data_IF_185473203763
#
_entry.id   IF_185473203763
#
_cell.length_a   1.000
_cell.length_b   1.000
_cell.length_c   1.000
_cell.angle_alpha   90.00
_cell.angle_beta   90.00
_cell.angle_gamma   90.00
#
_symmetry.space_group_name_H-M   'P 1'
#
loop_
_entity.id
_entity.type
_entity.pdbx_description
1 polymer ?
#
# COMPACT_ATOMS: atom_id res chain seq x y z
N UNK A 1 7.74 -6.06 -13.07
CA UNK A 1 7.02 -5.34 -12.59
C UNK A 1 7.47 -5.54 -10.88
N UNK A 2 7.26 -4.41 -10.37
CA UNK A 2 7.40 -4.74 -8.78
C UNK A 2 6.33 -4.48 -7.54
N UNK A 3 6.40 -4.98 -6.63
CA UNK A 3 5.20 -4.91 -5.64
C UNK A 3 5.65 -3.94 -4.62
N UNK A 4 5.03 -3.10 -3.94
CA UNK A 4 5.45 -2.69 -3.02
C UNK A 4 4.49 -2.51 -1.80
N UNK A 5 4.44 -1.98 -0.56
CA UNK A 5 4.10 -2.09 0.65
C UNK A 5 3.94 -0.78 1.16
N UNK A 6 2.38 -0.56 1.71
CA UNK A 6 2.13 0.86 1.93
C UNK A 6 1.44 0.50 3.10
N UNK A 7 2.61 0.84 4.71
CA UNK A 7 1.41 1.06 5.79
C UNK A 7 1.74 2.14 6.44
N UNK A 8 1.01 2.39 7.28
CA UNK A 8 0.52 3.70 7.73
C UNK A 8 -0.57 3.40 8.89
N UNK A 9 -0.17 4.79 9.62
CA UNK A 9 -1.17 5.16 10.37
C UNK A 9 -1.08 6.60 10.98
N UNK A 10 -2.60 6.61 10.87
CA UNK A 10 -3.18 8.23 9.98
C UNK A 10 -3.50 9.11 11.63
N UNK A 11 -3.28 10.29 12.01
CA UNK A 11 -3.64 10.70 12.37
C UNK A 11 -5.38 11.15 13.62
N UNK A 12 -5.67 11.47 11.64
CA UNK A 12 -7.00 11.98 11.84
C UNK A 12 -7.46 11.10 10.31
N UNK A 13 -8.20 9.90 10.46
CA UNK A 13 -8.45 8.80 9.24
C UNK A 13 -9.35 9.69 8.17
N UNK A 14 -10.79 9.44 9.05
CA UNK A 14 -11.93 10.46 8.34
C UNK A 14 -11.49 10.96 6.99
N UNK A 15 -11.88 11.53 6.14
CA UNK A 15 -11.84 11.72 4.96
C UNK A 15 -10.88 11.47 4.19
N UNK A 16 -9.85 12.01 4.87
CA UNK A 16 -8.47 11.75 3.91
C UNK A 16 -8.18 10.54 3.63
N UNK A 17 -7.98 9.47 4.80
CA UNK A 17 -7.98 8.12 4.63
C UNK A 17 -8.71 7.37 3.45
N UNK A 18 -10.47 7.59 3.06
CA UNK A 18 -11.21 7.40 2.54
C UNK A 18 -10.44 7.97 1.04
N UNK A 19 -10.09 9.40 0.81
CA UNK A 19 -9.38 9.51 0.16
C UNK A 19 -8.29 8.63 -0.80
N UNK A 20 -7.33 8.82 0.44
CA UNK A 20 -5.96 7.88 0.27
C UNK A 20 -6.34 6.49 -0.48
N UNK A 21 -7.33 5.68 -0.13
CA UNK A 21 -7.48 4.36 -0.58
C UNK A 21 -8.30 4.56 -1.73
N UNK A 22 -8.89 5.52 -2.20
CA UNK A 22 -9.96 5.87 -3.53
C UNK A 22 -8.75 5.80 -4.61
N UNK A 23 -7.67 7.56 -4.16
CA UNK A 23 -6.39 7.14 -4.98
C UNK A 23 -6.04 5.79 -5.44
N UNK A 24 -5.57 5.20 -4.00
CA UNK A 24 -4.77 3.74 -4.10
C UNK A 24 -5.16 2.90 -5.12
N UNK A 25 -6.56 2.52 -4.63
CA UNK A 25 -7.58 1.76 -5.96
C UNK A 25 -7.84 1.68 -6.86
N UNK A 26 -7.73 3.05 -7.16
CA UNK A 26 -8.07 3.80 -8.44
C UNK A 26 -6.70 3.41 -9.35
N UNK A 27 -5.37 3.79 -8.57
CA UNK A 27 -3.93 4.18 -9.65
C UNK A 27 -3.72 2.85 -9.75
N UNK A 28 -3.45 1.70 -9.12
CA UNK A 28 -2.80 0.43 -8.46
C UNK A 28 -3.16 -0.54 -8.89
N UNK A 29 -2.81 -1.83 -9.23
CA UNK A 29 -3.43 -2.93 -8.88
C UNK A 29 -3.17 -3.41 -7.65
N UNK A 30 -3.98 -4.21 -6.76
CA UNK A 30 -3.90 -4.03 -4.96
C UNK A 30 -4.06 -5.09 -4.09
N UNK A 31 -3.84 -5.21 -3.30
CA UNK A 31 -4.34 -6.27 -2.17
C UNK A 31 -4.14 -5.57 -0.88
N UNK A 32 -5.20 -6.03 0.28
CA UNK A 32 -5.00 -5.36 0.93
C UNK A 32 -4.73 -6.56 2.28
N UNK A 33 -3.57 -6.46 3.11
CA UNK A 33 -3.22 -7.05 3.99
C UNK A 33 -3.47 -6.85 5.30
N UNK A 34 -4.16 -5.99 5.72
CA UNK A 34 -4.28 -5.47 6.84
C UNK A 34 -5.64 -3.92 6.58
N UNK A 35 -6.11 -3.38 8.17
CA UNK A 35 -6.72 -2.22 8.58
C UNK A 35 -5.85 -0.88 7.39
N UNK A 36 -4.51 -1.09 7.90
CA UNK A 36 -3.75 -0.11 7.40
C UNK A 36 -2.31 -0.44 6.31
N UNK A 37 -2.52 -1.69 5.85
CA UNK A 37 -1.53 -2.08 4.64
C UNK A 37 -1.83 -2.82 3.83
N UNK A 38 -1.26 -2.22 3.19
CA UNK A 38 -1.75 -2.56 1.32
C UNK A 38 -0.65 -3.17 0.76
N UNK A 39 -0.81 -4.02 0.07
CA UNK A 39 0.43 -4.15 -1.26
C UNK A 39 -0.11 -3.89 -2.58
N UNK A 40 0.80 -2.98 -3.35
CA UNK A 40 0.51 -2.28 -4.81
C UNK A 40 1.30 -2.97 -5.81
N UNK A 41 1.01 -3.15 -6.86
CA UNK A 41 1.98 -3.47 -8.08
C UNK A 41 2.13 -2.13 -8.54
N UNK A 42 3.39 -2.01 -9.49
CA UNK A 42 3.55 -1.07 -9.92
C UNK A 42 5.16 -0.89 -10.07
N UNK A 43 5.45 -0.02 -10.99
CA UNK A 43 6.34 0.12 -11.80
C UNK A 43 7.83 0.94 -11.14
N UNK A 44 6.45 1.75 -10.10
CA UNK A 44 7.25 3.25 -9.52
C UNK A 44 8.20 2.97 -8.66
N UNK A 45 9.32 3.16 -8.23
CA UNK A 45 10.02 3.53 -7.28
C UNK A 45 9.39 4.05 -5.58
N UNK A 46 9.58 3.69 -4.78
CA UNK A 46 9.04 3.74 -3.25
C UNK A 46 8.97 5.60 -3.04
N UNK A 47 10.06 6.42 -3.44
CA UNK A 47 9.96 7.73 -3.46
C UNK A 47 8.75 8.29 -4.31
N UNK A 48 8.79 8.05 -5.53
CA UNK A 48 7.63 8.06 -6.48
C UNK A 48 6.13 7.85 -5.79
N UNK A 49 5.85 7.26 -5.40
CA UNK A 49 4.73 7.04 -4.68
C UNK A 49 4.58 7.35 -3.82
N UNK A 50 5.56 7.49 -2.69
CA UNK A 50 5.28 8.50 -1.47
C UNK A 50 4.84 9.97 -2.68
N UNK A 51 5.10 10.44 -3.11
CA UNK A 51 5.41 11.76 -3.36
C UNK A 51 3.87 11.66 -4.28
N UNK A 52 3.26 10.74 -4.73
CA UNK A 52 1.78 10.61 -5.45
C UNK A 52 0.76 10.88 -3.88
N UNK A 53 1.55 10.20 -2.92
CA UNK A 53 0.25 9.99 -1.44
C UNK A 53 0.72 10.76 -1.18
N UNK A 54 1.21 12.48 -0.89
CA UNK A 54 1.63 13.15 -0.32
C UNK A 54 0.66 14.23 0.10
N UNK A 55 -0.30 14.19 -0.81
CA UNK A 55 -1.36 15.34 -0.81
C UNK A 55 -2.45 14.93 -0.22
N UNK A 56 -2.83 13.55 0.45
CA UNK A 56 -3.52 12.50 0.94
C UNK A 56 -3.14 12.88 2.54
N UNK A 57 -1.78 12.66 3.07
CA UNK A 57 -1.62 12.50 4.29
C UNK A 57 -1.06 14.27 5.16
N UNK A 58 -1.10 14.12 6.29
CA UNK A 58 -0.58 15.49 7.48
C UNK A 58 0.83 15.59 7.64
N UNK A 59 1.33 16.05 7.96
CA UNK A 59 2.59 16.06 9.14
C UNK A 59 2.95 15.13 9.94
N UNK A 60 1.17 15.46 10.83
CA UNK A 60 1.44 14.14 11.89
C UNK A 60 1.36 12.47 11.40
N UNK A 61 0.63 12.06 10.32
CA UNK A 61 0.69 10.99 10.04
C UNK A 61 2.00 10.21 9.73
N UNK A 62 1.69 8.79 9.89
CA UNK A 62 2.81 7.60 9.69
C UNK A 62 2.50 7.32 8.57
N UNK A 63 3.68 6.90 7.42
CA UNK A 63 3.57 6.02 6.54
C UNK A 63 4.43 5.85 5.77
N UNK A 64 4.66 4.34 5.44
CA UNK A 64 5.95 3.97 4.98
C UNK A 64 5.83 3.38 3.56
N UNK A 65 6.62 3.42 2.83
CA UNK A 65 6.42 2.86 0.83
C UNK A 65 7.59 1.46 1.44
N UNK A 66 7.36 0.55 1.28
CA UNK A 66 8.53 -0.65 1.59
C UNK A 66 8.23 -1.44 -0.21
N UNK A 67 9.98 -1.47 -0.24
CA UNK A 67 9.96 -2.84 -1.51
C UNK A 67 9.56 -4.33 -1.06
N UNK A 68 8.69 -4.97 -1.97
CA UNK A 68 8.31 -6.41 -1.56
C UNK A 68 9.40 -7.25 -2.22
N UNK A 69 9.97 -8.25 -1.82
CA UNK A 69 10.19 -9.03 -2.55
C UNK A 69 10.34 -10.34 -1.86
N UNK A 70 10.68 -11.35 -2.53
CA UNK A 70 10.93 -12.70 -2.39
C UNK A 70 12.13 -12.90 -1.61
N UNK A 71 12.17 -13.80 -0.64
CA UNK A 71 11.59 -14.61 -0.49
C UNK A 71 10.56 -13.80 1.09
N UNK A 72 9.59 -14.40 1.42
CA UNK A 72 8.36 -13.83 2.46
C UNK A 72 7.35 -15.16 2.83
N UNK A 73 7.09 -14.72 3.81
CA UNK A 73 6.07 -15.61 4.60
C UNK A 73 5.05 -15.14 5.66
N UNK A 74 3.55 -15.60 5.39
CA UNK A 74 2.65 -14.90 6.16
C UNK A 74 1.08 -15.74 5.99
N UNK A 75 0.25 -15.36 6.56
CA UNK A 75 -0.79 -15.79 6.88
C UNK A 75 -1.96 -15.18 6.18
N UNK A 76 -2.69 -15.45 5.82
CA UNK A 76 -4.11 -14.69 4.93
C UNK A 76 -5.01 -14.89 4.64
N UNK A 77 -6.10 -14.18 3.82
CA UNK A 77 -6.67 -14.32 3.38
C UNK A 77 -6.62 -14.98 2.11
N UNK A 78 -7.18 -16.18 1.21
CA UNK A 78 -6.60 -17.03 0.08
C UNK A 78 -6.47 -15.79 -0.82
N UNK A 79 -7.50 -15.25 -1.29
CA UNK A 79 -7.51 -14.25 -2.35
C UNK A 79 -6.04 -13.02 -2.02
N UNK A 80 -5.75 -12.48 -0.74
CA UNK A 80 -4.33 -11.84 -0.42
C UNK A 80 -2.98 -12.80 -1.05
N UNK A 81 -3.33 -13.95 -0.68
CA UNK A 81 -2.13 -15.41 -0.36
C UNK A 81 -1.93 -15.74 -2.33
N UNK A 82 -2.83 -15.56 -2.53
CA UNK A 82 -2.72 -15.14 -4.54
C UNK A 82 -2.09 -14.49 -4.98
N UNK A 83 -2.69 -13.40 -4.77
CA UNK A 83 -2.34 -12.15 -5.10
C UNK A 83 -0.84 -11.32 -5.18
N UNK A 84 -0.24 -12.13 -3.79
CA UNK A 84 1.01 -12.07 -3.62
C UNK A 84 2.15 -13.00 -4.10
N UNK A 85 1.71 -14.09 -4.08
CA UNK A 85 2.29 -15.60 -5.16
C UNK A 85 2.30 -14.62 -6.64
N UNK A 86 1.19 -14.03 -6.73
CA UNK A 86 1.10 -13.91 -8.25
C UNK A 86 2.54 -12.15 -8.79
N UNK A 87 2.25 -11.71 -7.84
CA UNK A 87 3.29 -10.10 -7.94
C UNK A 87 4.61 -10.34 -7.39
N UNK A 88 4.70 -11.15 -6.61
CA UNK A 88 6.34 -11.05 -5.93
C UNK A 88 6.96 -12.47 -6.58
#
# INVERSE_FOLDING_TARGET
>A
MAALLLTYDLNSPGQRHADLLEFLKKTFAWAKLSESSYAISTNKTPAQVFAQLKPYIDKNDQIYVLTLNRPYIGQGKKAVNDWLEQHL
#
